data_IF_152497021396
#
_entry.id   IF_152497021396
#
_cell.length_a   1.000
_cell.length_b   1.000
_cell.length_c   1.000
_cell.angle_alpha   90.00
_cell.angle_beta   90.00
_cell.angle_gamma   90.00
#
_symmetry.space_group_name_H-M   'P 1'
#
loop_
_entity.id
_entity.type
_entity.pdbx_description
1 polymer ?
#
# COMPACT_ATOMS: atom_id res chain seq x y z
N UNK A 1 -63.24 57.31 -18.49
CA UNK A 1 -61.80 57.71 -18.73
C UNK A 1 -60.97 56.88 -18.00
N UNK A 2 -60.80 55.47 -18.32
CA UNK A 2 -60.14 54.60 -17.42
C UNK A 2 -58.98 54.61 -16.71
N UNK A 3 -58.20 55.28 -16.05
CA UNK A 3 -57.17 55.40 -15.56
C UNK A 3 -56.17 54.29 -15.50
N UNK A 4 -55.57 54.22 -16.49
CA UNK A 4 -54.54 52.86 -16.51
C UNK A 4 -53.18 53.40 -15.54
N UNK A 5 -53.50 52.82 -14.19
CA UNK A 5 -51.82 52.98 -13.34
C UNK A 5 -51.19 51.59 -13.48
N UNK A 6 -49.76 52.30 -13.90
CA UNK A 6 -48.84 51.47 -13.86
C UNK A 6 -48.40 50.20 -12.50
N UNK A 7 -47.96 48.97 -12.54
CA UNK A 7 -47.55 48.22 -11.55
C UNK A 7 -46.23 49.09 -10.63
N UNK A 8 -45.52 50.13 -11.52
CA UNK A 8 -44.67 51.19 -10.43
C UNK A 8 -45.51 51.71 -9.62
N UNK A 9 -46.26 52.36 -10.37
CA UNK A 9 -47.06 53.71 -10.08
C UNK A 9 -47.84 52.66 -8.30
N UNK A 10 -48.45 51.76 -8.68
CA UNK A 10 -48.80 50.50 -7.75
C UNK A 10 -48.26 50.14 -6.13
N UNK A 11 -46.98 50.07 -6.86
CA UNK A 11 -45.77 49.85 -5.79
C UNK A 11 -45.20 50.80 -5.10
N UNK A 12 -45.53 51.74 -5.92
CA UNK A 12 -44.78 53.43 -5.13
C UNK A 12 -46.32 53.40 -4.12
N UNK A 13 -47.43 53.80 -4.61
CA UNK A 13 -48.61 53.65 -3.78
C UNK A 13 -49.11 52.72 -2.63
N UNK A 14 -48.58 52.12 -2.41
CA UNK A 14 -48.08 50.73 -1.77
C UNK A 14 -46.70 50.27 -0.67
N UNK A 15 -46.03 51.31 -1.15
CA UNK A 15 -44.64 51.30 -0.27
C UNK A 15 -43.98 49.99 -1.08
N UNK A 16 -44.32 49.32 -2.05
CA UNK A 16 -43.55 47.93 -2.09
C UNK A 16 -42.41 48.05 -3.55
N UNK A 17 -42.01 49.49 -3.86
CA UNK A 17 -40.78 49.25 -4.56
C UNK A 17 -39.61 49.22 -3.73
N UNK A 18 -38.57 48.87 -4.19
CA UNK A 18 -36.92 49.42 -3.39
C UNK A 18 -37.03 50.58 -3.42
N UNK A 19 -37.42 51.36 -2.50
CA UNK A 19 -37.33 52.70 -2.12
C UNK A 19 -36.19 52.93 -2.16
N UNK A 20 -35.66 54.23 -2.76
CA UNK A 20 -34.03 55.52 -1.86
C UNK A 20 -33.77 54.64 -1.07
N UNK A 21 -34.79 55.03 0.10
CA UNK A 21 -34.50 54.82 1.20
C UNK A 21 -33.82 53.27 1.98
N UNK A 22 -34.02 52.36 1.21
CA UNK A 22 -33.84 51.11 1.04
C UNK A 22 -32.59 50.94 0.88
N UNK A 23 -32.34 51.55 -0.15
CA UNK A 23 -30.68 51.64 -0.70
C UNK A 23 -29.74 52.59 -0.06
N UNK A 24 -30.05 53.40 0.35
CA UNK A 24 -29.22 54.59 1.69
C UNK A 24 -29.11 53.78 2.81
N UNK A 25 -30.13 52.99 3.40
CA UNK A 25 -29.98 51.81 4.62
C UNK A 25 -28.88 50.95 4.33
N UNK A 26 -28.77 49.80 3.13
CA UNK A 26 -27.92 48.81 2.76
C UNK A 26 -26.51 49.22 2.71
N UNK A 27 -26.13 51.00 2.25
CA UNK A 27 -25.23 51.43 1.74
C UNK A 27 -24.23 52.07 3.04
N UNK A 28 -25.02 52.30 3.97
CA UNK A 28 -24.67 52.99 5.23
C UNK A 28 -24.61 51.62 6.21
N UNK A 29 -25.23 50.74 6.55
CA UNK A 29 -25.13 49.29 6.66
C UNK A 29 -23.45 48.41 6.49
N UNK A 30 -23.69 48.60 4.98
CA UNK A 30 -22.85 47.81 4.27
C UNK A 30 -21.53 48.60 4.30
N UNK A 31 -20.98 49.96 4.37
CA UNK A 31 -20.02 50.54 4.26
C UNK A 31 -19.24 50.40 5.84
N UNK A 32 -20.31 50.06 6.47
CA UNK A 32 -20.18 50.06 8.20
C UNK A 32 -19.44 48.82 8.62
N UNK A 33 -20.55 47.56 7.84
CA UNK A 33 -19.73 46.43 8.11
C UNK A 33 -18.66 45.85 7.21
N UNK A 34 -18.30 46.41 5.93
CA UNK A 34 -16.88 46.19 5.38
C UNK A 34 -15.68 46.98 6.13
N UNK A 35 -15.94 48.18 7.02
CA UNK A 35 -14.47 48.59 7.47
C UNK A 35 -14.76 47.72 8.87
N UNK A 36 -15.59 47.01 9.33
CA UNK A 36 -15.55 46.39 10.49
C UNK A 36 -14.97 44.76 10.56
N UNK A 37 -14.98 44.36 9.09
CA UNK A 37 -14.68 42.93 8.78
C UNK A 37 -12.97 43.29 8.18
N UNK A 38 -12.86 44.41 8.34
CA UNK A 38 -11.22 44.83 7.82
C UNK A 38 -10.71 45.04 9.34
N UNK A 39 -10.81 45.78 10.37
CA UNK A 39 -10.13 45.78 11.46
C UNK A 39 -11.85 45.51 13.21
N UNK A 40 -11.92 44.41 12.92
CA UNK A 40 -12.92 44.43 14.42
C UNK A 40 -12.20 44.63 15.03
N UNK A 41 -11.43 44.72 15.73
CA UNK A 41 -10.90 45.19 17.31
C UNK A 41 -10.91 46.40 17.55
N UNK A 42 -10.47 47.22 16.32
CA UNK A 42 -10.53 48.90 16.24
C UNK A 42 -11.62 49.73 16.17
N UNK A 43 -12.74 48.79 15.64
CA UNK A 43 -14.10 49.32 15.18
C UNK A 43 -15.22 49.97 16.64
N UNK A 44 -15.20 50.93 15.92
CA UNK A 44 -15.85 51.57 17.15
C UNK A 44 -17.33 51.90 16.83
N UNK A 45 -17.82 52.00 15.69
CA UNK A 45 -19.19 52.05 14.63
C UNK A 45 -19.12 53.70 15.28
N UNK A 46 -17.91 54.86 15.23
CA UNK A 46 -18.21 56.32 14.90
C UNK A 46 -18.42 56.98 14.06
N UNK A 47 -18.52 55.96 12.80
CA UNK A 47 -18.71 57.29 11.51
C UNK A 47 -19.53 56.59 10.68
N UNK A 48 -20.79 55.75 11.29
CA UNK A 48 -22.41 55.68 11.11
C UNK A 48 -23.32 56.59 11.34
N UNK A 49 -23.21 57.46 10.43
CA UNK A 49 -24.42 58.36 10.08
C UNK A 49 -25.77 58.07 11.02
N UNK A 50 -25.75 57.72 12.20
CA UNK A 50 -26.96 57.50 12.74
C UNK A 50 -28.79 58.32 12.36
N UNK A 51 -28.02 59.53 12.39
CA UNK A 51 -29.35 60.07 11.61
C UNK A 51 -29.76 60.14 10.38
N UNK A 52 -28.92 59.93 9.40
CA UNK A 52 -29.11 59.58 8.32
C UNK A 52 -30.10 58.14 8.17
N UNK A 53 -29.44 57.40 8.89
CA UNK A 53 -29.78 55.74 9.08
C UNK A 53 -31.18 56.11 9.56
N UNK A 54 -31.49 56.75 10.55
CA UNK A 54 -32.81 56.86 11.49
C UNK A 54 -33.96 57.89 10.46
N UNK A 55 -33.49 58.77 9.49
CA UNK A 55 -34.11 59.39 8.66
C UNK A 55 -34.36 58.54 7.47
N UNK A 56 -33.84 57.64 6.84
CA UNK A 56 -34.54 56.72 5.92
C UNK A 56 -35.21 55.89 6.15
N UNK A 57 -35.89 55.61 7.57
CA UNK A 57 -36.74 54.92 8.09
C UNK A 57 -37.95 55.34 8.22
N UNK A 58 -38.16 57.21 8.12
CA UNK A 58 -38.97 57.98 8.23
C UNK A 58 -39.97 57.54 7.29
N UNK A 59 -40.60 56.86 6.39
CA UNK A 59 -41.32 56.30 5.25
C UNK A 59 -41.89 55.06 4.94
N UNK A 60 -40.53 54.47 5.80
CA UNK A 60 -40.53 52.79 5.70
C UNK A 60 -42.35 52.20 7.20
N UNK A 61 -42.89 50.80 6.46
CA UNK A 61 -43.26 49.96 7.13
C UNK A 61 -42.56 49.19 8.04
N UNK A 62 -42.84 48.66 9.31
CA UNK A 62 -42.13 47.92 9.93
C UNK A 62 -42.04 46.11 9.25
N UNK A 63 -42.75 46.30 8.34
CA UNK A 63 -43.34 45.15 7.37
C UNK A 63 -42.09 44.76 6.29
N UNK A 64 -41.93 45.78 5.60
CA UNK A 64 -41.02 45.92 4.43
C UNK A 64 -39.84 46.21 4.71
N UNK A 65 -39.00 45.57 5.78
CA UNK A 65 -37.97 45.55 5.96
C UNK A 65 -37.07 45.06 5.38
N UNK A 66 -35.62 45.09 4.63
CA UNK A 66 -35.33 44.70 3.72
C UNK A 66 -33.89 43.83 4.45
N UNK A 67 -34.74 42.83 4.91
CA UNK A 67 -33.95 41.47 5.32
C UNK A 67 -32.86 40.86 4.47
N UNK A 68 -33.98 40.71 3.22
CA UNK A 68 -32.59 39.87 2.09
C UNK A 68 -31.12 40.07 1.76
N UNK A 69 -31.30 41.77 1.98
CA UNK A 69 -30.01 42.91 1.50
C UNK A 69 -29.18 42.94 3.53
N UNK A 70 -29.82 42.67 4.11
CA UNK A 70 -29.21 43.08 5.12
C UNK A 70 -28.23 41.54 5.38
N UNK A 71 -28.86 40.28 5.23
CA UNK A 71 -28.43 38.95 4.89
C UNK A 71 -27.04 39.13 4.15
N UNK A 72 -27.48 39.41 3.20
CA UNK A 72 -26.55 39.63 1.41
C UNK A 72 -25.26 40.18 2.60
N UNK A 73 -25.26 41.45 3.01
CA UNK A 73 -23.94 42.14 3.31
C UNK A 73 -23.30 41.34 3.99
N UNK A 74 -23.84 41.25 5.13
CA UNK A 74 -23.48 40.11 6.16
C UNK A 74 -23.01 38.80 5.75
N UNK A 75 -23.50 38.26 4.70
CA UNK A 75 -23.15 36.69 4.42
C UNK A 75 -21.63 37.33 2.95
N UNK A 76 -21.44 38.66 2.72
CA UNK A 76 -20.71 38.42 1.19
C UNK A 76 -19.61 38.95 1.88
N UNK A 77 -19.83 39.88 2.63
CA UNK A 77 -18.43 40.00 3.04
C UNK A 77 -17.96 39.82 4.57
N UNK A 78 -16.32 38.55 4.30
CA UNK A 78 -15.72 37.73 5.22
C UNK A 78 -14.95 38.29 5.56
N UNK A 79 -14.63 38.47 7.34
CA UNK A 79 -13.38 38.60 8.18
C UNK A 79 -12.41 37.26 7.46
N UNK A 80 -11.18 38.38 7.33
CA UNK A 80 -9.64 37.72 7.06
C UNK A 80 -9.88 36.06 7.75
N UNK A 81 -9.01 35.42 7.23
CA UNK A 81 -8.39 34.11 8.05
C UNK A 81 -7.72 34.39 9.45
N UNK A 82 -6.95 35.55 9.63
CA UNK A 82 -6.04 36.26 10.52
C UNK A 82 -6.98 36.31 11.85
N UNK A 83 -8.19 37.41 11.39
CA UNK A 83 -9.82 38.05 11.73
C UNK A 83 -10.40 36.81 12.55
N UNK A 84 -10.81 35.70 11.89
CA UNK A 84 -11.06 34.41 11.77
C UNK A 84 -10.55 34.02 13.23
N UNK A 85 -9.63 33.66 13.61
CA UNK A 85 -9.01 32.98 14.34
C UNK A 85 -8.97 33.35 15.49
N UNK A 86 -9.10 34.90 15.52
CA UNK A 86 -9.46 35.47 17.01
C UNK A 86 -10.72 35.36 17.68
N UNK A 87 -10.63 34.21 18.80
CA UNK A 87 -11.81 33.71 20.12
C UNK A 87 -12.21 34.66 20.21
N UNK A 88 -11.93 36.23 20.65
CA UNK A 88 -12.82 37.43 20.84
C UNK A 88 -13.64 38.18 20.13
N UNK A 89 -13.36 38.11 18.73
CA UNK A 89 -13.88 38.93 18.08
C UNK A 89 -15.41 37.77 17.03
N UNK A 90 -16.34 37.89 17.31
CA UNK A 90 -17.44 37.30 16.63
C UNK A 90 -18.07 38.55 16.05
N UNK A 91 -18.66 38.45 14.94
CA UNK A 91 -19.49 39.32 14.46
C UNK A 91 -20.84 39.55 14.95
N UNK A 92 -21.08 39.06 16.17
CA UNK A 92 -22.30 39.31 16.82
C UNK A 92 -21.88 40.92 17.60
N UNK A 93 -20.64 41.10 17.75
CA UNK A 93 -20.00 42.61 18.00
C UNK A 93 -20.03 43.35 17.85
N UNK A 94 -20.66 43.23 16.31
CA UNK A 94 -20.80 44.35 14.93
C UNK A 94 -22.57 44.71 15.30
N UNK A 95 -23.16 44.01 15.50
CA UNK A 95 -24.29 44.02 16.13
C UNK A 95 -24.95 44.71 17.32
N UNK A 96 -23.68 44.22 18.27
CA UNK A 96 -23.61 45.10 19.26
C UNK A 96 -23.69 46.32 19.79
N UNK A 97 -22.20 46.31 18.94
CA UNK A 97 -21.80 47.93 18.75
C UNK A 97 -23.02 49.38 17.96
N UNK A 98 -23.41 48.54 16.86
CA UNK A 98 -24.53 49.09 16.30
C UNK A 98 -25.41 49.36 17.36
N UNK A 99 -25.95 48.77 17.85
CA UNK A 99 -27.15 48.78 19.17
C UNK A 99 -26.57 49.65 20.11
N UNK A 100 -25.43 49.95 20.30
CA UNK A 100 -24.61 50.90 21.78
C UNK A 100 -24.88 51.88 21.11
N UNK A 101 -23.90 52.57 19.97
CA UNK A 101 -24.14 53.77 19.30
C UNK A 101 -25.24 53.95 18.73
N UNK A 102 -26.53 53.23 18.59
CA UNK A 102 -28.02 53.92 18.46
C UNK A 102 -28.62 53.94 19.38
N UNK A 103 -28.10 53.73 20.52
CA UNK A 103 -28.99 54.05 21.64
C UNK A 103 -28.60 55.42 22.51
N UNK A 104 -27.14 55.49 22.34
CA UNK A 104 -26.75 56.74 22.29
C UNK A 104 -26.99 58.26 21.52
N UNK A 105 -26.91 57.78 20.23
CA UNK A 105 -27.75 58.64 19.44
C UNK A 105 -28.98 58.99 19.66
N UNK A 106 -29.95 58.17 19.84
CA UNK A 106 -31.62 58.41 20.71
C UNK A 106 -31.16 59.12 21.80
N UNK A 107 -30.36 58.83 23.02
CA UNK A 107 -30.12 59.66 24.04
C UNK A 107 -29.70 61.51 23.90
N UNK A 108 -28.75 61.48 22.76
CA UNK A 108 -28.33 62.42 22.24
C UNK A 108 -29.54 63.78 21.75
N UNK A 109 -30.34 62.59 20.77
CA UNK A 109 -31.24 63.38 20.00
C UNK A 109 -32.58 63.96 20.96
N UNK A 110 -33.19 62.73 21.59
CA UNK A 110 -34.18 63.14 21.98
C UNK A 110 -33.89 63.15 23.97
N UNK A 111 -32.68 63.58 24.32
CA UNK A 111 -32.20 63.38 25.82
C UNK A 111 -32.98 64.97 25.86
N UNK A 112 -33.43 64.98 27.24
CA UNK A 112 -34.13 66.05 28.15
C UNK A 112 -32.49 66.92 28.31
N UNK A 113 -32.27 68.27 28.38
CA UNK A 113 -31.55 68.69 28.64
C UNK A 113 -31.72 68.80 30.13
N UNK A 114 -31.41 68.46 31.52
CA UNK A 114 -31.31 68.09 32.59
C UNK A 114 -30.78 69.50 33.43
N UNK A 115 -31.23 70.93 33.60
CA UNK A 115 -30.38 71.76 34.20
C UNK A 115 -29.45 71.00 35.71
N UNK A 116 -28.60 71.80 35.55
CA UNK A 116 -27.24 70.75 36.36
C UNK A 116 -27.70 70.98 37.97
N UNK A 117 -28.61 70.61 38.55
CA UNK A 117 -29.04 71.19 39.67
C UNK A 117 -29.96 69.96 40.20
N UNK A 118 -30.28 68.59 39.53
CA UNK A 118 -31.17 67.81 39.87
C UNK A 118 -29.84 65.96 39.19
N UNK A 119 -28.49 66.17 40.01
CA UNK A 119 -27.85 65.05 39.82
C UNK A 119 -27.82 64.18 41.09
N UNK A 120 -28.87 63.10 40.91
CA UNK A 120 -28.84 62.17 41.50
C UNK A 120 -27.93 60.73 41.00
N UNK A 121 -26.46 60.64 41.34
CA UNK A 121 -25.32 59.84 40.53
C UNK A 121 -25.71 58.40 40.24
N UNK A 122 -26.76 57.31 41.31
CA UNK A 122 -27.44 55.97 41.27
C UNK A 122 -29.07 56.45 40.53
N UNK A 123 -28.98 56.86 39.53
CA UNK A 123 -30.49 56.88 38.99
C UNK A 123 -30.07 56.82 37.33
N UNK A 124 -29.72 55.68 36.61
CA UNK A 124 -29.83 55.55 35.70
C UNK A 124 -31.35 56.01 34.78
N UNK A 125 -31.49 57.25 34.60
CA UNK A 125 -32.49 57.45 33.60
C UNK A 125 -32.36 59.10 33.20
N UNK A 126 -31.82 59.03 32.80
CA UNK A 126 -31.85 60.31 31.49
C UNK A 126 -33.65 60.19 31.40
N UNK A 127 -34.39 61.38 31.63
CA UNK A 127 -35.71 61.85 31.34
C UNK A 127 -35.76 62.11 29.71
N UNK A 128 -36.21 60.91 29.31
CA UNK A 128 -36.61 60.96 27.74
C UNK A 128 -37.81 61.94 27.29
N UNK A 129 -37.96 62.68 26.19
CA UNK A 129 -39.09 63.34 25.73
C UNK A 129 -40.33 62.64 25.19
N UNK A 130 -41.06 61.99 26.06
CA UNK A 130 -41.44 61.04 25.41
C UNK A 130 -42.57 61.33 24.48
N UNK A 131 -42.84 62.82 24.43
CA UNK A 131 -43.84 63.11 23.14
C UNK A 131 -42.89 62.93 21.24
N UNK A 132 -41.80 63.35 21.99
CA UNK A 132 -40.51 63.05 20.39
C UNK A 132 -40.88 61.58 20.12
N UNK A 133 -39.97 60.87 21.08
CA UNK A 133 -40.44 59.53 21.17
C UNK A 133 -41.58 58.67 19.65
N UNK A 134 -42.86 59.14 20.49
CA UNK A 134 -43.81 58.79 20.50
C UNK A 134 -44.36 59.20 18.94
N UNK A 135 -43.92 60.20 18.69
CA UNK A 135 -43.67 60.75 17.05
C UNK A 135 -42.63 60.19 16.27
N UNK A 136 -41.51 59.62 16.64
CA UNK A 136 -40.35 59.05 15.59
C UNK A 136 -40.19 57.48 16.22
N UNK A 137 -41.28 56.73 16.93
CA UNK A 137 -41.77 55.18 17.24
C UNK A 137 -41.61 54.26 16.37
N UNK A 138 -41.95 54.47 15.43
CA UNK A 138 -41.96 53.77 14.12
C UNK A 138 -40.81 53.34 13.36
N UNK A 139 -40.30 54.92 13.47
CA UNK A 139 -38.43 54.74 12.84
C UNK A 139 -37.34 54.52 14.00
N UNK A 140 -37.88 54.28 15.02
CA UNK A 140 -37.46 53.54 16.18
C UNK A 140 -37.49 51.86 16.32
N UNK A 141 -38.52 51.37 16.14
CA UNK A 141 -38.80 50.17 15.99
C UNK A 141 -38.42 49.38 14.80
N UNK A 142 -38.20 50.14 13.57
CA UNK A 142 -37.43 49.85 12.40
C UNK A 142 -36.04 49.64 12.47
N UNK A 143 -34.83 50.14 13.50
CA UNK A 143 -33.73 50.32 13.31
C UNK A 143 -33.95 49.36 14.17
N UNK A 144 -34.17 48.92 15.53
CA UNK A 144 -34.00 48.01 16.09
C UNK A 144 -34.42 46.64 15.62
N UNK A 145 -35.24 46.39 14.86
CA UNK A 145 -35.55 45.27 13.72
C UNK A 145 -34.52 44.96 12.99
N UNK A 146 -34.15 45.94 12.37
CA UNK A 146 -33.06 45.45 11.49
C UNK A 146 -31.63 45.09 12.33
N UNK A 147 -31.21 45.68 13.20
CA UNK A 147 -29.97 45.01 14.24
C UNK A 147 -30.81 43.89 14.85
N UNK A 148 -31.76 43.04 14.73
CA UNK A 148 -32.17 42.18 15.37
C UNK A 148 -31.86 40.83 13.98
N UNK A 149 -32.38 41.58 13.38
CA UNK A 149 -31.62 40.52 11.82
C UNK A 149 -30.69 40.64 11.19
N UNK A 150 -30.07 41.63 11.66
CA UNK A 150 -28.83 41.51 11.52
C UNK A 150 -27.55 40.82 12.43
N UNK A 151 -28.03 40.84 13.84
CA UNK A 151 -27.72 39.84 14.56
C UNK A 151 -28.13 37.98 14.38
N UNK A 152 -29.20 37.99 13.71
CA UNK A 152 -29.53 36.48 13.19
C UNK A 152 -29.19 36.06 11.88
N UNK A 153 -28.24 37.06 11.43
CA UNK A 153 -27.99 36.71 10.09
C UNK A 153 -26.33 36.09 10.45
N UNK A 154 -26.09 37.02 11.22
CA UNK A 154 -24.24 36.49 11.93
C UNK A 154 -24.67 35.05 12.60
N UNK A 155 -25.71 34.76 13.17
CA UNK A 155 -25.34 33.45 13.87
C UNK A 155 -25.94 32.33 12.94
N UNK A 156 -26.61 32.61 11.41
CA UNK A 156 -26.74 31.85 10.92
C UNK A 156 -25.69 31.43 9.59
N UNK A 157 -24.79 32.67 10.30
CA UNK A 157 -23.62 32.26 8.98
C UNK A 157 -22.65 31.61 9.54
N UNK A 158 -22.56 31.76 11.29
CA UNK A 158 -21.67 31.21 12.16
C UNK A 158 -21.70 29.57 12.36
N UNK A 159 -23.09 29.57 12.08
CA UNK A 159 -23.65 27.93 12.26
C UNK A 159 -23.60 27.29 10.62
N UNK A 160 -23.28 27.90 9.94
CA UNK A 160 -22.80 27.49 8.47
C UNK A 160 -21.37 27.27 8.46
N UNK A 161 -20.53 27.83 8.94
CA UNK A 161 -19.12 27.73 9.49
C UNK A 161 -18.84 26.51 10.04
N UNK A 162 -19.47 26.65 11.38
CA UNK A 162 -19.26 25.14 12.24
C UNK A 162 -19.80 23.86 11.78
N UNK A 163 -20.42 23.75 10.64
CA UNK A 163 -20.73 22.61 9.83
C UNK A 163 -19.99 22.74 8.92
N UNK A 164 -19.19 23.33 8.43
CA UNK A 164 -18.44 23.52 7.16
C UNK A 164 -16.78 23.05 7.89
N UNK A 165 -16.19 23.30 8.96
CA UNK A 165 -15.17 22.98 9.63
C UNK A 165 -15.58 21.56 9.96
N UNK A 166 -16.70 21.03 10.76
CA UNK A 166 -17.25 19.79 10.66
C UNK A 166 -16.55 18.54 9.55
N UNK A 167 -17.22 18.84 8.52
CA UNK A 167 -16.98 18.62 7.12
C UNK A 167 -15.65 18.71 6.67
N UNK A 168 -15.27 19.35 6.58
CA UNK A 168 -13.61 19.36 5.94
C UNK A 168 -12.72 18.30 6.79
N UNK A 169 -12.71 18.84 8.58
CA UNK A 169 -12.28 17.77 9.52
C UNK A 169 -12.28 16.16 8.96
N UNK A 170 -13.54 15.91 8.59
CA UNK A 170 -14.34 14.52 7.99
C UNK A 170 -13.43 14.22 6.42
N UNK A 171 -13.72 14.93 5.55
CA UNK A 171 -12.85 15.03 4.94
C UNK A 171 -11.35 14.78 4.82
N UNK A 172 -10.56 15.29 5.23
CA UNK A 172 -9.18 15.06 5.47
C UNK A 172 -9.00 13.87 6.41
N UNK A 173 -10.01 13.22 7.57
CA UNK A 173 -9.43 12.01 7.64
C UNK A 173 -9.71 10.63 6.24
N UNK A 174 -10.77 11.48 5.59
CA UNK A 174 -11.17 10.37 4.47
C UNK A 174 -9.71 10.30 3.79
N UNK A 175 -8.77 11.79 3.21
CA UNK A 175 -8.04 12.12 2.45
C UNK A 175 -7.45 11.05 2.96
N UNK A 176 -6.78 11.23 4.52
CA UNK A 176 -5.71 10.67 5.13
C UNK A 176 -5.74 8.57 5.02
N UNK A 177 -6.76 8.61 5.46
CA UNK A 177 -7.35 6.80 5.22
C UNK A 177 -6.74 6.23 3.87
N UNK A 178 -7.28 7.04 2.74
CA UNK A 178 -7.02 6.59 1.50
C UNK A 178 -5.49 6.78 0.93
N UNK A 179 -5.11 7.70 1.47
CA UNK A 179 -3.56 7.65 1.44
C UNK A 179 -3.37 6.82 1.50
N UNK A 180 -2.97 5.64 2.95
CA UNK A 180 -2.60 4.65 3.53
C UNK A 180 -3.12 3.71 2.78
N UNK A 181 -4.13 3.55 2.00
CA UNK A 181 -4.78 2.77 1.51
C UNK A 181 -3.75 2.58 -0.11
N UNK A 182 -3.59 3.69 -0.80
CA UNK A 182 -3.02 4.08 -1.40
C UNK A 182 -1.27 3.40 -1.04
N UNK A 183 -0.79 3.84 -0.52
CA UNK A 183 0.73 3.51 0.02
C UNK A 183 0.81 2.16 0.42
N UNK A 184 -0.49 1.29 0.63
CA UNK A 184 -0.46 -0.10 0.98
C UNK A 184 -0.80 -0.82 -0.55
N UNK A 185 -1.41 -0.08 -1.43
CA UNK A 185 -1.37 -0.90 -3.05
C UNK A 185 -0.31 -0.20 -3.97
N UNK A 186 0.07 0.61 -3.86
CA UNK A 186 1.55 0.21 -3.94
C UNK A 186 3.04 -0.52 -4.02
N UNK A 187 2.75 -0.74 -2.56
CA UNK A 187 3.97 -1.47 -2.04
C UNK A 187 3.97 -2.86 -2.26
N UNK A 188 2.10 -2.75 -2.71
CA UNK A 188 1.68 -4.94 -3.09
C UNK A 188 1.71 -4.82 -4.48
N UNK A 189 1.89 -3.67 -5.55
CA UNK A 189 1.93 -3.77 -6.79
C UNK A 189 3.71 -3.92 -6.91
N UNK A 190 4.70 -3.27 -6.17
CA UNK A 190 6.17 -3.46 -6.29
C UNK A 190 6.47 -5.20 -5.48
N UNK A 191 6.20 -5.84 -4.66
CA UNK A 191 5.99 -7.07 -4.73
C UNK A 191 5.42 -8.15 -5.64
N UNK A 192 4.84 -7.42 -6.43
CA UNK A 192 3.88 -8.74 -7.95
C UNK A 192 5.14 -8.40 -8.60
N UNK A 193 5.81 -7.34 -9.01
CA UNK A 193 6.54 -6.94 -9.99
C UNK A 193 7.89 -7.69 -9.51
N UNK A 194 8.11 -7.44 -8.40
CA UNK A 194 9.55 -8.86 -7.80
C UNK A 194 9.65 -10.46 -7.99
N UNK A 195 8.15 -10.52 -7.72
CA UNK A 195 7.46 -11.54 -7.89
C UNK A 195 7.61 -12.25 -9.53
N UNK A 196 7.00 -11.13 -10.49
CA UNK A 196 7.06 -12.04 -11.81
C UNK A 196 8.70 -11.62 -12.54
N UNK A 197 9.60 -10.91 -12.29
CA UNK A 197 10.83 -11.11 -12.69
C UNK A 197 11.89 -12.05 -11.73
N UNK A 198 11.28 -12.59 -10.41
CA UNK A 198 11.51 -13.81 -10.24
C UNK A 198 11.17 -14.92 -10.89
N UNK A 199 9.65 -15.12 -11.06
CA UNK A 199 9.59 -16.67 -12.56
C UNK A 199 9.87 -16.54 -13.67
N UNK A 200 10.23 -15.00 -14.33
CA UNK A 200 11.42 -15.01 -15.26
C UNK A 200 12.38 -15.77 -15.24
N UNK A 201 13.23 -15.22 -14.64
CA UNK A 201 14.01 -16.44 -13.95
C UNK A 201 14.11 -17.31 -14.22
N UNK A 202 13.37 -17.80 -13.13
CA UNK A 202 13.26 -20.07 -13.37
C UNK A 202 12.40 -20.05 -14.42
N UNK A 203 11.61 -19.82 -15.32
CA UNK A 203 11.16 -20.20 -16.53
C UNK A 203 12.23 -20.70 -17.51
N UNK A 204 13.08 -20.46 -17.72
CA UNK A 204 14.05 -21.05 -19.08
C UNK A 204 14.42 -22.14 -18.13
N UNK A 205 15.18 -21.91 -16.62
CA UNK A 205 15.60 -23.01 -16.04
C UNK A 205 14.65 -24.61 -15.68
N UNK A 206 13.77 -24.27 -16.06
CA UNK A 206 12.51 -25.61 -15.94
C UNK A 206 12.61 -25.64 -17.54
N UNK A 207 12.36 -24.76 -18.46
CA UNK A 207 12.77 -25.47 -19.97
C UNK A 207 13.66 -25.92 -20.34
N UNK A 208 14.80 -25.74 -19.92
CA UNK A 208 16.44 -26.71 -19.60
C UNK A 208 16.02 -28.29 -19.20
N UNK A 209 15.56 -28.52 -17.41
CA UNK A 209 15.60 -29.24 -16.66
C UNK A 209 14.69 -30.24 -17.24
N UNK A 210 13.42 -30.11 -18.21
CA UNK A 210 12.59 -30.53 -19.34
C UNK A 210 13.24 -31.36 -20.32
N UNK A 211 13.90 -30.63 -20.87
CA UNK A 211 14.49 -30.73 -21.78
C UNK A 211 15.73 -31.92 -21.79
N UNK A 212 16.64 -31.93 -20.37
CA UNK A 212 17.59 -33.10 -19.85
C UNK A 212 16.73 -33.99 -19.35
N UNK A 213 15.53 -34.26 -18.66
CA UNK A 213 14.63 -35.13 -18.60
C UNK A 213 14.38 -36.01 -19.93
N UNK A 214 13.61 -35.30 -20.72
CA UNK A 214 13.37 -35.67 -21.82
C UNK A 214 14.87 -36.59 -22.54
N UNK A 215 15.87 -35.95 -22.85
CA UNK A 215 16.76 -36.33 -23.26
C UNK A 215 17.00 -37.87 -22.76
N UNK A 216 17.12 -37.88 -21.34
CA UNK A 216 17.47 -39.00 -20.64
C UNK A 216 16.50 -39.76 -20.60
N UNK A 217 15.29 -39.83 -20.56
CA UNK A 217 14.17 -40.50 -20.76
C UNK A 217 14.33 -41.38 -22.84
N UNK A 218 14.65 -40.72 -23.23
CA UNK A 218 15.27 -41.21 -24.51
C UNK A 218 16.34 -42.36 -24.63
N UNK A 219 17.41 -41.70 -24.17
CA UNK A 219 18.51 -42.79 -23.86
C UNK A 219 18.26 -43.62 -23.20
N UNK A 220 17.50 -44.37 -21.93
CA UNK A 220 16.83 -45.02 -21.32
C UNK A 220 16.16 -46.00 -22.13
N UNK A 221 14.90 -45.19 -22.98
CA UNK A 221 14.36 -46.21 -23.46
C UNK A 221 14.79 -46.97 -25.21
N UNK A 222 15.82 -46.29 -25.67
CA UNK A 222 16.96 -46.59 -26.62
C UNK A 222 17.54 -47.84 -26.05
N UNK A 223 18.10 -47.21 -24.82
CA UNK A 223 19.11 -48.83 -24.16
C UNK A 223 18.22 -49.79 -23.77
N UNK A 224 16.86 -49.95 -23.19
CA UNK A 224 16.26 -50.79 -23.49
C UNK A 224 15.40 -51.35 -24.67
N UNK A 225 15.32 -51.06 -25.41
CA UNK A 225 15.23 -51.42 -26.67
C UNK A 225 16.23 -52.59 -27.58
N UNK A 226 17.42 -51.92 -27.42
CA UNK A 226 18.87 -52.53 -27.84
C UNK A 226 19.12 -53.77 -26.99
N UNK A 227 18.95 -53.81 -25.42
CA UNK A 227 18.46 -54.59 -24.82
C UNK A 227 17.72 -55.71 -24.75
N UNK A 228 16.35 -55.57 -25.55
CA UNK A 228 15.22 -56.88 -25.77
C UNK A 228 15.57 -57.68 -27.04
N UNK A 229 16.71 -56.46 -28.18
CA UNK A 229 16.22 -56.84 -29.07
C UNK A 229 17.89 -57.83 -28.99
N UNK A 230 18.83 -57.92 -27.96
CA UNK A 230 19.99 -58.72 -27.33
C UNK A 230 19.41 -59.75 -27.05
N UNK A 231 18.35 -59.56 -25.70
CA UNK A 231 17.55 -60.67 -25.20
C UNK A 231 16.80 -61.69 -25.82
N UNK A 232 16.17 -61.40 -27.31
CA UNK A 232 15.72 -61.75 -28.33
C UNK A 232 16.49 -62.92 -29.11
N UNK A 233 17.61 -62.63 -29.18
CA UNK A 233 18.88 -63.25 -29.78
C UNK A 233 19.81 -64.14 -28.96
N UNK A 234 18.95 -64.21 -27.53
CA UNK A 234 19.69 -65.65 -26.69
C UNK A 234 19.27 -66.71 -27.01
N UNK A 235 18.95 -67.40 -28.28
CA UNK A 235 18.70 -68.63 -28.43
C UNK A 235 20.06 -69.34 -28.58
N UNK A 236 21.30 -69.11 -28.93
CA UNK A 236 22.96 -69.39 -29.11
C UNK A 236 23.65 -68.82 -28.88
N UNK A 237 23.26 -67.47 -28.26
CA UNK A 237 24.91 -66.78 -27.40
C UNK A 237 25.14 -66.72 -25.79
N UNK A 238 26.25 -67.53 -25.71
CA UNK A 238 27.05 -67.72 -24.08
C UNK A 238 26.79 -66.99 -23.77
N UNK A 239 26.02 -66.77 -22.32
CA UNK A 239 25.75 -65.94 -21.04
C UNK A 239 27.12 -64.96 -20.19
N UNK A 240 27.66 -65.47 -20.79
CA UNK A 240 29.34 -64.42 -20.55
C UNK A 240 29.26 -63.05 -21.50
N UNK A 241 28.93 -63.66 -23.16
CA UNK A 241 28.97 -62.23 -23.82
C UNK A 241 27.62 -61.37 -23.35
N UNK A 242 26.44 -61.57 -22.94
CA UNK A 242 25.42 -61.07 -22.53
C UNK A 242 25.89 -60.27 -21.02
N UNK A 243 26.62 -61.01 -20.39
CA UNK A 243 26.93 -60.22 -19.05
C UNK A 243 27.64 -58.95 -19.48
N UNK A 244 29.00 -59.31 -20.26
CA UNK A 244 29.87 -58.08 -20.77
C UNK A 244 29.07 -57.24 -21.20
N UNK A 245 27.86 -57.32 -22.17
CA UNK A 245 27.31 -56.32 -23.06
C UNK A 245 26.57 -55.68 -21.80
N UNK A 246 25.50 -56.04 -21.09
CA UNK A 246 24.75 -55.65 -20.56
C UNK A 246 25.31 -54.90 -19.20
N UNK A 247 26.34 -54.98 -18.66
CA UNK A 247 26.98 -54.28 -17.75
C UNK A 247 27.93 -52.89 -18.40
N UNK A 248 28.10 -53.16 -19.84
CA UNK A 248 28.69 -51.99 -20.78
C UNK A 248 27.81 -51.03 -21.04
N UNK A 249 26.30 -51.39 -21.30
CA UNK A 249 25.43 -50.77 -21.56
C UNK A 249 24.71 -50.20 -20.45
N UNK A 250 24.61 -50.50 -18.99
CA UNK A 250 24.08 -50.28 -17.95
C UNK A 250 24.91 -49.30 -17.42
N UNK A 251 26.42 -49.22 -17.50
CA UNK A 251 27.62 -48.31 -16.71
C UNK A 251 27.04 -47.08 -18.28
N UNK A 252 27.06 -47.39 -19.25
CA UNK A 252 26.87 -45.79 -20.51
C UNK A 252 25.70 -44.93 -19.73
N UNK A 253 24.49 -46.59 -19.43
CA UNK A 253 23.16 -45.10 -19.00
C UNK A 253 23.88 -44.60 -18.30
N UNK A 254 24.21 -45.28 -16.87
CA UNK A 254 24.59 -44.39 -15.34
C UNK A 254 25.53 -43.35 -15.66
N UNK A 255 26.46 -43.34 -17.00
CA UNK A 255 27.78 -42.14 -17.19
C UNK A 255 26.19 -40.73 -17.48
N UNK A 256 25.34 -41.53 -18.68
CA UNK A 256 24.72 -40.04 -18.87
C UNK A 256 23.93 -39.71 -18.39
N UNK A 257 23.02 -40.08 -17.23
CA UNK A 257 22.52 -39.93 -16.01
C UNK A 257 23.24 -39.38 -15.03
N UNK A 258 24.50 -39.40 -14.91
CA UNK A 258 25.82 -38.33 -14.21
C UNK A 258 25.69 -37.06 -14.88
N UNK A 259 26.22 -37.26 -16.20
CA UNK A 259 26.36 -35.96 -16.91
C UNK A 259 25.46 -35.20 -16.86
N UNK A 260 24.07 -35.57 -17.33
CA UNK A 260 22.51 -34.88 -17.28
C UNK A 260 22.34 -34.30 -15.78
N UNK A 261 22.55 -35.22 -14.77
CA UNK A 261 22.61 -34.44 -13.34
C UNK A 261 23.20 -33.05 -13.05
N UNK A 262 24.75 -33.64 -13.87
CA UNK A 262 25.84 -32.75 -13.31
C UNK A 262 25.53 -31.40 -14.41
N UNK A 263 24.82 -31.30 -15.80
CA UNK A 263 24.04 -30.14 -16.52
C UNK A 263 23.30 -29.07 -15.32
N UNK A 264 22.49 -30.29 -15.19
CA UNK A 264 21.16 -29.42 -14.55
C UNK A 264 21.74 -28.75 -13.42
N UNK A 265 23.19 -29.28 -12.20
CA UNK A 265 23.24 -28.35 -11.70
C UNK A 265 24.54 -27.34 -11.87
N UNK A 266 24.58 -27.37 -12.80
CA UNK A 266 25.59 -26.15 -13.44
C UNK A 266 24.56 -25.33 -13.97
N UNK A 267 23.76 -25.34 -13.84
CA UNK A 267 22.37 -24.43 -14.48
C UNK A 267 21.09 -24.15 -13.33
N UNK A 268 21.20 -25.07 -12.59
CA UNK A 268 20.35 -24.39 -11.48
C UNK A 268 21.81 -23.85 -10.03
N UNK A 269 22.81 -23.82 -10.53
CA UNK A 269 23.85 -23.49 -9.55
C UNK A 269 23.50 -23.86 -8.36
N UNK A 270 22.38 -25.21 -8.00
CA UNK A 270 22.89 -25.83 -6.82
C UNK A 270 24.11 -26.99 -6.75
N UNK A 271 24.52 -26.92 -5.72
CA UNK A 271 25.64 -28.00 -5.86
C UNK A 271 25.16 -29.16 -5.48
N UNK A 272 25.66 -30.19 -6.49
CA UNK A 272 25.77 -31.60 -5.95
C UNK A 272 26.41 -32.47 -5.32
N UNK A 273 27.26 -31.74 -4.31
CA UNK A 273 27.94 -31.86 -3.15
C UNK A 273 27.10 -32.48 -2.26
N UNK A 274 27.32 -33.82 -1.88
CA UNK A 274 26.97 -34.75 -0.36
C UNK A 274 27.60 -34.79 0.58
N UNK A 275 28.65 -33.73 -0.13
CA UNK A 275 29.87 -32.81 1.00
C UNK A 275 29.26 -31.78 1.94
N UNK A 276 29.23 -32.04 3.30
CA UNK A 276 28.35 -30.67 4.20
C UNK A 276 29.68 -30.53 4.29
N UNK A 277 30.20 -29.30 3.57
CA UNK A 277 30.96 -27.85 4.23
C UNK A 277 30.59 -26.73 3.37
N UNK A 278 30.61 -25.90 3.98
CA UNK A 278 30.25 -24.40 3.47
C UNK A 278 31.51 -23.98 2.87
N UNK A 279 32.36 -23.99 1.97
CA UNK A 279 33.03 -23.60 1.25
C UNK A 279 34.25 -24.11 0.74
N UNK A 280 35.54 -23.75 0.51
CA UNK A 280 36.59 -24.55 -0.58
C UNK A 280 36.71 -25.93 -0.27
N UNK A 281 36.10 -27.10 -0.15
CA UNK A 281 36.69 -28.06 0.55
C UNK A 281 36.92 -29.05 -0.82
N UNK A 282 38.07 -29.86 -0.57
CA UNK A 282 38.76 -30.94 -1.65
C UNK A 282 38.20 -31.96 -1.18
N UNK A 283 36.89 -32.20 -1.75
CA UNK A 283 35.94 -33.27 -1.25
C UNK A 283 36.41 -34.66 -2.46
N UNK A 284 37.03 -35.61 -2.71
CA UNK A 284 37.16 -36.81 -3.09
C UNK A 284 35.95 -37.31 -4.26
N UNK A 285 35.74 -37.40 -5.22
CA UNK A 285 35.05 -37.80 -6.01
C UNK A 285 33.35 -38.98 -5.33
N UNK A 286 34.14 -39.75 -4.33
CA UNK A 286 33.34 -40.85 -4.18
C UNK A 286 32.87 -40.34 -2.90
N UNK A 287 33.21 -39.14 -2.27
CA UNK A 287 32.44 -38.54 -1.26
C UNK A 287 31.66 -37.53 -1.80
N UNK A 288 32.15 -37.11 -3.14
CA UNK A 288 31.14 -36.05 -3.86
C UNK A 288 29.85 -36.83 -3.86
N UNK A 289 29.77 -37.63 -5.04
CA UNK A 289 28.78 -38.73 -5.67
C UNK A 289 29.00 -39.98 -5.39
N UNK A 290 28.52 -40.22 -4.09
CA UNK A 290 28.78 -41.95 -3.99
C UNK A 290 27.78 -42.46 -4.43
N UNK A 291 26.72 -42.59 -5.07
CA UNK A 291 25.62 -43.13 -5.52
C UNK A 291 26.67 -43.64 -7.06
N UNK A 292 26.75 -42.96 -7.92
CA UNK A 292 27.49 -42.86 -9.11
C UNK A 292 28.66 -43.74 -9.11
N UNK A 293 29.66 -43.43 -8.15
CA UNK A 293 30.73 -44.55 -7.46
C UNK A 293 30.43 -45.57 -7.57
N UNK A 294 30.02 -46.11 -6.46
CA UNK A 294 29.75 -47.30 -5.77
C UNK A 294 28.85 -48.21 -7.04
N UNK A 295 28.07 -47.38 -8.10
CA UNK A 295 26.70 -48.05 -9.05
C UNK A 295 27.89 -48.61 -9.93
N UNK A 296 28.35 -47.53 -10.60
CA UNK A 296 30.14 -48.01 -11.57
C UNK A 296 30.95 -48.84 -11.06
N UNK A 297 31.16 -49.11 -9.67
CA UNK A 297 32.36 -50.14 -9.27
C UNK A 297 31.32 -51.28 -9.45
N UNK A 298 30.14 -51.33 -9.11
CA UNK A 298 29.17 -52.96 -9.21
C UNK A 298 29.10 -53.10 -10.79
N UNK A 299 28.98 -52.61 -11.93
CA UNK A 299 28.65 -52.71 -13.19
C UNK A 299 30.05 -53.10 -13.15
N UNK A 300 31.53 -52.68 -13.17
CA UNK A 300 32.66 -52.94 -13.43
C UNK A 300 33.25 -54.72 -12.97
N UNK A 301 32.37 -54.81 -11.62
CA UNK A 301 32.32 -55.89 -11.08
C UNK A 301 31.35 -57.27 -11.85
N UNK A 302 30.27 -56.87 -12.61
CA UNK A 302 29.79 -57.91 -13.33
C UNK A 302 30.57 -58.16 -14.73
N UNK A 303 31.30 -56.94 -15.15
CA UNK A 303 31.73 -56.98 -16.60
C UNK A 303 32.85 -58.05 -16.41
N UNK A 304 33.53 -57.89 -15.29
CA UNK A 304 34.45 -58.64 -14.86
C UNK A 304 34.40 -60.68 -14.92
N UNK A 305 33.46 -60.68 -13.95
CA UNK A 305 32.41 -61.47 -14.20
C UNK A 305 32.52 -62.43 -15.27
N UNK A 306 32.20 -62.09 -16.13
CA UNK A 306 32.08 -61.88 -17.86
C UNK A 306 32.70 -62.28 -18.25
N UNK A 307 34.07 -62.01 -18.19
CA UNK A 307 34.89 -61.73 -19.12
C UNK A 307 35.97 -62.90 -18.46
N UNK A 308 35.95 -63.11 -16.70
CA UNK A 308 36.62 -64.42 -16.28
C UNK A 308 35.43 -65.70 -16.69
N UNK A 309 34.46 -65.52 -16.97
CA UNK A 309 33.75 -67.15 -17.51
C UNK A 309 34.21 -67.55 -18.61
N UNK A 310 33.88 -66.26 -19.79
CA UNK A 310 34.81 -66.22 -21.43
C UNK A 310 36.13 -66.83 -21.16
N UNK A 311 36.92 -66.32 -20.13
CA UNK A 311 38.78 -66.79 -20.49
C UNK A 311 38.83 -67.84 -20.15
N UNK A 312 37.68 -68.93 -18.96
CA UNK A 312 37.71 -70.46 -18.35
C UNK A 312 37.00 -71.30 -19.99
N UNK A 313 36.59 -70.83 -20.53
CA UNK A 313 36.11 -71.44 -21.97
C UNK A 313 35.22 -72.56 -21.74
N UNK A 314 34.46 -72.41 -20.52
CA UNK A 314 33.02 -73.10 -19.96
C UNK A 314 32.06 -72.46 -21.69
N UNK A 315 31.67 -73.41 -22.43
CA UNK A 315 30.97 -73.06 -23.84
C UNK A 315 29.40 -73.13 -23.12
N UNK A 316 29.29 -73.42 -22.34
CA UNK A 316 27.88 -73.78 -21.94
C UNK A 316 27.65 -74.33 -19.89
N UNK A 317 27.94 -72.60 -19.86
CA UNK A 317 27.75 -72.52 -18.02
C UNK A 317 25.93 -72.76 -18.10
N UNK A 318 26.20 -73.55 -17.01
CA UNK A 318 24.86 -73.56 -16.25
C UNK A 318 24.88 -73.95 -14.68
N UNK A 319 24.44 -72.65 -14.21
CA UNK A 319 24.44 -73.02 -12.53
C UNK A 319 24.85 -74.21 -11.76
N UNK A 320 24.20 -75.47 -12.66
CA UNK A 320 24.16 -76.79 -11.85
C UNK A 320 24.99 -77.43 -11.84
N UNK A 321 26.28 -77.28 -13.19
CA UNK A 321 28.02 -77.90 -13.36
C UNK A 321 28.49 -77.38 -12.80
N UNK A 322 28.47 -76.05 -11.65
CA UNK A 322 29.19 -75.62 -11.03
C UNK A 322 29.28 -76.25 -9.95
N UNK A 323 27.80 -76.57 -9.54
CA UNK A 323 27.97 -77.07 -8.10
C UNK A 323 28.68 -78.59 -8.06
N UNK A 324 28.19 -79.59 -9.25
CA UNK A 324 28.68 -80.73 -9.42
C UNK A 324 29.89 -80.97 -9.93
N UNK A 325 31.25 -79.75 -10.03
CA UNK A 325 32.81 -79.58 -10.55
C UNK A 325 32.95 -79.50 -8.88
N UNK A 326 32.69 -78.31 -8.36
CA UNK A 326 32.76 -78.37 -6.73
C UNK A 326 33.04 -80.11 -6.24
N UNK A 327 32.45 -81.07 -6.17
CA UNK A 327 32.66 -82.35 -5.68
C UNK A 327 33.37 -83.18 -6.07
N UNK A 328 33.75 -82.51 -7.21
CA UNK A 328 35.14 -83.24 -8.46
C UNK A 328 36.54 -82.73 -8.14
N UNK A 329 36.80 -81.17 -6.79
CA UNK A 329 37.86 -80.83 -6.58
C UNK A 329 38.42 -80.12 -7.59
N UNK A 330 37.78 -79.47 -8.58
CA UNK A 330 38.10 -78.15 -9.57
C UNK A 330 37.34 -77.07 -8.31
N UNK A 331 38.26 -76.58 -7.59
CA UNK A 331 37.98 -75.03 -7.10
C UNK A 331 38.70 -73.89 -7.56
N UNK A 332 39.32 -73.95 -8.50
CA UNK A 332 39.70 -72.89 -9.36
C UNK A 332 38.81 -72.20 -9.76
N UNK A 333 37.00 -72.30 -10.30
CA UNK A 333 36.33 -71.37 -10.76
C UNK A 333 35.44 -70.83 -9.75
N UNK A 334 35.86 -71.36 -8.86
CA UNK A 334 35.12 -70.32 -7.41
C UNK A 334 36.44 -69.37 -7.09
N UNK A 335 37.50 -69.62 -6.94
CA UNK A 335 38.48 -68.94 -6.82
C UNK A 335 38.38 -67.37 -7.98
N UNK A 336 38.32 -68.00 -9.08
CA UNK A 336 37.93 -66.91 -10.53
C UNK A 336 37.19 -65.82 -9.93
N UNK A 337 35.81 -66.01 -9.60
CA UNK A 337 34.47 -65.99 -8.77
C UNK A 337 34.97 -64.72 -7.83
N UNK A 338 35.24 -65.55 -6.79
CA UNK A 338 35.75 -64.91 -5.36
C UNK A 338 36.89 -63.96 -5.32
N UNK A 339 38.02 -64.01 -5.46
CA UNK A 339 39.51 -63.21 -5.84
C UNK A 339 39.05 -61.26 -6.17
N UNK A 340 38.34 -61.32 -7.42
CA UNK A 340 37.53 -59.85 -7.93
C UNK A 340 37.33 -59.30 -6.62
N UNK A 341 35.77 -59.38 -6.20
CA UNK A 341 35.41 -59.06 -5.35
C UNK A 341 36.23 -58.96 -3.59
N UNK A 342 36.99 -59.75 -3.52
CA UNK A 342 37.97 -59.73 -2.63
C UNK A 342 39.08 -58.61 -2.88
N UNK A 343 39.16 -59.06 -4.07
CA UNK A 343 40.45 -57.44 -4.19
C UNK A 343 39.94 -56.21 -4.30
N UNK A 344 38.60 -55.88 -5.08
CA UNK A 344 37.79 -54.61 -4.88
C UNK A 344 37.11 -54.04 -3.45
N UNK A 345 36.69 -55.27 -2.72
CA UNK A 345 37.07 -54.90 -1.10
C UNK A 345 38.16 -54.50 -0.33
N UNK A 346 39.27 -55.10 -0.52
CA UNK A 346 40.52 -54.90 -0.42
C UNK A 346 41.05 -53.32 -0.67
N UNK A 347 40.73 -53.16 -1.62
CA UNK A 347 41.17 -51.57 -2.56
C UNK A 347 40.48 -50.68 -1.87
N UNK A 348 39.28 -51.03 -1.59
CA UNK A 348 37.88 -49.67 -0.78
C UNK A 348 38.57 -49.66 0.43
N UNK A 349 38.55 -50.62 1.00
CA UNK A 349 38.95 -50.60 2.32
C UNK A 349 40.25 -50.03 2.80
N UNK A 350 41.42 -50.18 1.71
CA UNK A 350 42.96 -49.77 2.02
C UNK A 350 42.40 -48.25 1.57
N UNK A 351 41.45 -47.46 0.11
CA UNK A 351 41.54 -45.97 -0.11
C UNK A 351 40.76 -45.52 0.78
N UNK A 352 39.79 -45.86 2.10
CA UNK A 352 39.15 -45.55 3.31
C UNK A 352 40.33 -44.96 3.91
N UNK A 353 40.97 -46.32 4.45
CA UNK A 353 41.91 -46.16 5.35
C UNK A 353 43.20 -45.25 4.86
N UNK A 354 43.75 -44.87 3.95
CA UNK A 354 44.66 -44.14 3.64
C UNK A 354 43.82 -42.63 3.08
N UNK A 355 42.92 -42.19 3.12
CA UNK A 355 42.11 -41.33 3.28
C UNK A 355 41.65 -40.79 4.53
N UNK A 356 41.63 -41.24 5.44
CA UNK A 356 41.57 -41.26 7.04
C UNK A 356 43.00 -40.64 7.65
N UNK A 357 43.54 -41.46 7.20
CA UNK A 357 44.78 -41.21 7.70
C UNK A 357 45.69 -40.19 7.15
N UNK A 358 45.63 -39.53 5.80
CA UNK A 358 45.67 -38.20 5.14
C UNK A 358 45.15 -36.65 6.04
N UNK A 359 43.57 -37.14 6.12
CA UNK A 359 42.56 -36.40 6.82
C UNK A 359 43.04 -35.75 8.51
N UNK A 360 43.66 -36.77 8.85
CA UNK A 360 44.33 -36.60 10.62
C UNK A 360 45.85 -36.33 10.21
N UNK A 361 46.31 -36.54 9.49
CA UNK A 361 47.85 -35.78 9.18
C UNK A 361 47.92 -34.23 8.68
N UNK A 362 46.86 -33.43 7.99
CA UNK A 362 46.20 -32.24 7.36
C UNK A 362 46.59 -31.44 9.17
N UNK A 363 44.99 -31.95 10.12
CA UNK A 363 44.79 -31.38 10.96
C UNK A 363 45.65 -31.41 12.29
N UNK A 364 47.00 -31.67 12.36
CA UNK A 364 47.87 -31.88 12.95
C UNK A 364 49.21 -31.22 12.69
N UNK A 365 49.33 -30.30 11.40
CA UNK A 365 50.18 -29.38 10.77
C UNK A 365 49.96 -27.67 10.90
N UNK A 366 48.63 -27.65 11.45
CA UNK A 366 47.79 -26.69 11.76
C UNK A 366 47.86 -26.15 13.13
N UNK A 367 48.55 -27.38 14.23
CA UNK A 367 48.35 -26.73 14.92
C UNK A 367 49.65 -26.54 16.09
N UNK A 368 50.97 -26.56 15.16
CA UNK A 368 52.03 -26.76 15.61
C UNK A 368 52.32 -24.39 14.65
#
# INVERSE_FOLDING_TARGET
>A
MDSKVTIKDIKKEWYLDVDTNITNIAEIIGDAYKEYVIDPIEYKGDKVNYKELHDSCSHLQPQLIPYSILTEIIFRNDMSENNMSLKDIAETSFASILQANYEKFLNDEYGLNVSESDRNPFANKRSIDKKKIQKDKNKIVIVYKMIEHIKLAVSQKEGLYERQLVAISELNTEIDKNKSTVDKLEKSINKVADMEESLKGVYPQFVAILGIFTSIMFAVLGGFNEMKTLAQSMANVPIPKLLIFTALLMLGINFLVFLSYNAISKLTKLPLKSCGCEGACKCLFRKKHPTVFYSSLFFIYVMFIGFALRLYKYNDFTFRNMFDDLKNNDILPLFLLSIPPLVLLAWVFYTDYKVKKIGTAEVKLEKK
#
